data_IF_778484355085
#
_entry.id   IF_778484355085
#
_cell.length_a   1.000
_cell.length_b   1.000
_cell.length_c   1.000
_cell.angle_alpha   90.00
_cell.angle_beta   90.00
_cell.angle_gamma   90.00
#
_symmetry.space_group_name_H-M   'P 1'
#
loop_
_entity.id
_entity.type
_entity.pdbx_description
1 polymer ?
#
# COMPACT_ATOMS: atom_id res chain seq x y z
N UNK A 1 3.13 0.75 1.18
CA UNK A 1 4.18 0.20 1.11
C UNK A 1 5.29 1.51 1.88
N UNK A 2 5.82 2.98 0.49
CA UNK A 2 6.60 3.47 1.09
C UNK A 2 6.74 4.32 2.51
N UNK A 3 5.57 4.08 2.92
CA UNK A 3 5.54 4.57 4.46
C UNK A 3 6.47 3.98 5.24
N UNK A 4 6.00 2.76 5.30
CA UNK A 4 6.61 1.44 5.86
C UNK A 4 8.42 1.58 5.77
N UNK A 5 8.47 2.74 5.12
CA UNK A 5 10.38 1.75 4.81
C UNK A 5 10.77 3.36 5.91
N UNK A 6 9.81 3.86 6.22
CA UNK A 6 9.92 5.33 6.84
C UNK A 6 10.46 4.91 9.36
N UNK A 7 11.36 5.71 9.86
CA UNK A 7 11.50 5.30 10.91
C UNK A 7 9.97 5.48 11.87
N UNK A 8 9.24 6.76 11.36
CA UNK A 8 7.86 7.11 11.73
C UNK A 8 7.24 7.81 10.63
N UNK A 9 5.80 7.42 10.77
CA UNK A 9 4.89 8.09 9.71
C UNK A 9 4.52 9.42 10.19
N UNK A 10 3.97 10.77 9.61
CA UNK A 10 3.33 11.68 10.50
C UNK A 10 2.07 11.54 9.86
N UNK A 11 0.97 11.45 10.40
CA UNK A 11 -0.65 11.20 9.78
C UNK A 11 -1.23 12.87 10.04
N UNK A 12 -1.75 13.17 9.20
CA UNK A 12 -2.74 13.87 9.69
C UNK A 12 -4.55 13.38 9.98
N UNK A 13 -5.69 13.75 10.63
CA UNK A 13 -6.87 13.41 10.81
C UNK A 13 -7.97 12.77 9.80
N UNK A 14 -7.46 12.98 8.61
CA UNK A 14 -7.82 12.46 7.61
C UNK A 14 -7.29 11.72 6.67
N UNK A 15 -5.76 12.25 7.27
CA UNK A 15 -4.97 10.56 6.37
C UNK A 15 -5.29 9.18 6.84
N UNK A 16 -4.31 8.10 5.98
CA UNK A 16 -4.76 6.89 6.07
C UNK A 16 -3.55 6.00 5.47
N UNK A 17 -3.65 4.83 5.58
CA UNK A 17 -2.38 4.14 5.26
C UNK A 17 -3.02 3.04 4.42
N UNK A 18 -3.35 2.43 2.98
CA UNK A 18 -3.53 1.39 2.19
C UNK A 18 -3.22 0.33 2.54
N UNK A 19 -3.75 -0.98 2.07
CA UNK A 19 -3.72 -2.33 2.53
C UNK A 19 -2.18 -2.48 1.36
N UNK A 20 -1.13 -3.66 2.12
CA UNK A 20 -0.39 -4.38 0.78
C UNK A 20 -0.74 -5.31 -0.03
N UNK A 21 -1.46 -4.71 -1.06
CA UNK A 21 -1.84 -5.89 -1.91
C UNK A 21 -1.07 -4.99 -3.68
N UNK A 22 -0.24 -5.98 -3.56
CA UNK A 22 0.66 -6.62 -5.38
C UNK A 22 -0.68 -6.13 -6.56
N UNK A 23 -0.39 -5.65 -7.46
CA UNK A 23 -1.29 -5.31 -8.46
C UNK A 23 -0.52 -5.55 -10.00
N UNK A 24 -0.91 -6.29 -10.86
CA UNK A 24 -0.42 -6.50 -12.51
C UNK A 24 -2.08 -5.56 -13.27
N UNK A 25 -1.84 -4.24 -13.75
CA UNK A 25 -2.25 -3.90 -14.83
C UNK A 25 -3.50 -3.38 -13.75
N UNK A 26 -4.00 -2.96 -12.13
CA UNK A 26 -4.95 -2.94 -12.06
C UNK A 26 -5.91 -4.22 -11.07
N UNK A 27 -5.01 -5.45 -11.98
CA UNK A 27 -5.49 -6.66 -10.78
C UNK A 27 -5.34 -7.20 -9.48
N UNK A 28 -5.53 -6.68 -8.88
CA UNK A 28 -5.47 -7.58 -7.15
C UNK A 28 -4.54 -8.75 -7.25
N UNK A 29 -3.56 -9.31 -7.17
CA UNK A 29 -2.86 -10.23 -6.92
C UNK A 29 -3.71 -11.55 -5.95
N UNK A 30 -3.84 -10.86 -5.08
CA UNK A 30 -4.49 -11.33 -3.48
C UNK A 30 -6.05 -12.20 -4.14
N UNK A 31 -6.75 -11.00 -5.07
CA UNK A 31 -8.05 -11.62 -5.47
C UNK A 31 -7.44 -12.42 -6.99
N UNK A 32 -6.87 -12.77 -7.33
CA UNK A 32 -6.61 -14.14 -8.37
C UNK A 32 -6.45 -15.12 -7.58
N UNK A 33 -5.60 -15.00 -6.13
CA UNK A 33 -5.25 -16.55 -5.86
C UNK A 33 -6.62 -16.57 -5.59
N UNK A 34 -7.36 -16.26 -4.35
CA UNK A 34 -8.91 -16.17 -3.94
C UNK A 34 -9.73 -16.79 -4.69
N UNK A 35 -9.87 -16.27 -6.32
CA UNK A 35 -10.83 -16.01 -7.07
C UNK A 35 -10.46 -18.23 -7.26
N UNK A 36 -9.25 -18.53 -7.86
CA UNK A 36 -8.02 -19.93 -8.03
C UNK A 36 -8.64 -20.82 -7.49
N UNK A 37 -8.64 -20.03 -5.74
CA UNK A 37 -8.69 -21.08 -4.69
C UNK A 37 -10.40 -21.67 -4.64
N UNK A 38 -11.24 -20.43 -4.62
CA UNK A 38 -12.68 -20.76 -5.18
C UNK A 38 -12.83 -21.74 -6.46
N UNK A 39 -12.03 -21.74 -7.15
CA UNK A 39 -12.51 -22.74 -8.79
C UNK A 39 -12.23 -23.92 -7.82
N UNK A 40 -11.15 -24.11 -7.36
CA UNK A 40 -10.72 -25.23 -6.66
C UNK A 40 -11.54 -26.23 -5.78
N UNK A 41 -12.38 -25.09 -4.51
CA UNK A 41 -13.18 -25.76 -3.62
C UNK A 41 -14.79 -26.18 -4.63
N UNK A 42 -15.20 -24.93 -5.59
CA UNK A 42 -16.45 -25.12 -6.19
C UNK A 42 -16.35 -26.38 -7.02
N UNK A 43 -15.34 -26.51 -7.91
CA UNK A 43 -15.10 -28.21 -8.72
C UNK A 43 -15.51 -29.23 -7.63
N UNK A 44 -14.34 -28.76 -6.50
CA UNK A 44 -14.80 -30.52 -5.76
C UNK A 44 -15.53 -30.66 -5.03
N UNK A 45 -16.46 -29.74 -4.81
CA UNK A 45 -18.10 -29.58 -4.40
C UNK A 45 -18.62 -30.20 -5.60
N UNK A 46 -18.93 -29.56 -6.23
CA UNK A 46 -19.53 -29.74 -7.61
C UNK A 46 -18.79 -29.57 -9.15
N UNK A 47 -18.39 -31.24 -9.92
CA UNK A 47 -17.99 -31.36 -10.59
C UNK A 47 -18.80 -30.63 -12.19
N UNK A 48 -20.23 -30.38 -12.14
CA UNK A 48 -20.77 -29.88 -13.23
C UNK A 48 -20.09 -27.90 -13.36
N UNK A 49 -19.68 -27.63 -12.69
CA UNK A 49 -19.28 -25.99 -12.37
C UNK A 49 -17.78 -26.05 -13.34
N UNK A 50 -17.24 -27.34 -13.70
CA UNK A 50 -15.73 -27.15 -14.54
C UNK A 50 -16.10 -26.44 -15.69
N UNK A 51 -17.33 -26.72 -16.40
CA UNK A 51 -17.20 -25.90 -17.66
C UNK A 51 -17.38 -24.00 -17.90
N UNK A 52 -17.69 -23.70 -16.59
CA UNK A 52 -17.92 -22.23 -16.27
C UNK A 52 -16.47 -21.78 -15.91
N UNK A 53 -15.62 -22.92 -15.24
CA UNK A 53 -14.49 -22.25 -14.70
C UNK A 53 -13.53 -22.18 -15.24
N UNK A 54 -13.78 -23.10 -16.67
CA UNK A 54 -13.00 -23.02 -18.04
C UNK A 54 -12.75 -22.09 -18.60
N UNK A 55 -13.86 -21.46 -18.69
CA UNK A 55 -14.41 -19.65 -19.50
C UNK A 55 -14.07 -18.91 -18.78
N UNK A 56 -13.59 -18.70 -17.46
CA UNK A 56 -13.17 -17.76 -16.78
C UNK A 56 -11.48 -18.31 -16.42
N UNK A 57 -10.83 -19.25 -16.28
CA UNK A 57 -9.50 -19.63 -15.90
C UNK A 57 -9.27 -19.05 -17.53
N UNK A 58 -9.29 -19.63 -18.73
CA UNK A 58 -9.29 -19.41 -19.63
C UNK A 58 -8.77 -17.93 -20.36
N UNK A 59 -8.67 -16.84 -19.58
CA UNK A 59 -8.67 -15.82 -19.63
C UNK A 59 -7.87 -15.01 -19.11
N UNK A 60 -6.92 -16.00 -17.95
CA UNK A 60 -5.69 -15.82 -17.37
C UNK A 60 -4.41 -16.11 -18.69
N UNK A 61 -3.36 -15.20 -18.70
CA UNK A 61 -1.69 -15.80 -19.04
C UNK A 61 -1.64 -16.69 -18.15
N UNK A 62 -0.93 -18.06 -18.95
CA UNK A 62 0.15 -18.98 -18.60
C UNK A 62 0.67 -18.21 -17.48
N UNK A 63 1.33 -18.87 -16.28
CA UNK A 63 2.39 -18.54 -15.49
C UNK A 63 1.85 -17.26 -14.43
N UNK A 64 0.44 -16.48 -14.74
CA UNK A 64 0.17 -15.27 -13.69
C UNK A 64 -0.16 -15.13 -12.84
N UNK A 65 -0.67 -16.63 -11.96
CA UNK A 65 -1.12 -16.81 -11.15
C UNK A 65 0.31 -17.33 -10.29
N UNK A 66 1.32 -17.82 -10.67
CA UNK A 66 2.78 -17.79 -9.79
C UNK A 66 3.37 -16.38 -9.84
N UNK A 67 3.10 -15.91 -10.74
CA UNK A 67 3.75 -14.16 -10.73
C UNK A 67 3.02 -13.40 -9.65
N UNK A 68 1.74 -13.49 -9.61
CA UNK A 68 0.88 -13.08 -8.54
C UNK A 68 1.60 -13.54 -7.03
N UNK A 69 1.65 -14.41 -7.15
CA UNK A 69 2.16 -15.54 -5.81
C UNK A 69 3.91 -14.57 -5.41
N UNK A 70 4.25 -14.60 -6.37
CA UNK A 70 6.03 -14.18 -5.96
C UNK A 70 5.72 -12.56 -6.00
N UNK A 71 4.54 -12.16 -6.32
CA UNK A 71 5.01 -10.70 -6.27
C UNK A 71 4.29 -10.48 -4.63
N UNK A 72 3.37 -11.24 -3.93
CA UNK A 72 2.46 -11.21 -2.64
C UNK A 72 3.90 -10.89 -1.65
N UNK A 73 4.43 -12.64 -1.90
CA UNK A 73 5.69 -13.35 -1.24
C UNK A 73 6.40 -11.96 -1.33
N UNK A 74 6.79 -11.48 -2.16
CA UNK A 74 8.68 -10.27 -2.42
C UNK A 74 7.94 -9.11 -1.54
N UNK A 75 6.75 -8.78 -1.52
CA UNK A 75 6.12 -7.28 -1.48
C UNK A 75 5.90 -7.52 0.45
N UNK A 76 5.53 -8.80 1.19
CA UNK A 76 5.64 -8.82 2.15
C UNK A 76 6.61 -9.49 2.85
N UNK A 77 7.93 -9.97 2.11
CA UNK A 77 9.20 -9.54 2.24
C UNK A 77 10.40 -8.17 2.44
N UNK A 78 9.62 -7.58 1.59
CA UNK A 78 10.21 -6.24 1.84
C UNK A 78 9.50 -5.66 2.51
N UNK A 79 8.10 -5.74 3.28
CA UNK A 79 8.29 -5.04 4.10
C UNK A 79 8.80 -5.26 5.60
N UNK A 80 8.53 -6.13 6.03
CA UNK A 80 9.01 -7.24 6.91
C UNK A 80 10.41 -6.45 6.94
N UNK A 81 11.61 -6.65 6.16
CA UNK A 81 12.96 -5.89 6.15
C UNK A 81 12.72 -4.39 6.31
N UNK A 82 11.70 -3.65 5.61
CA UNK A 82 11.83 -2.46 6.33
C UNK A 82 11.55 -1.82 7.49
N UNK A 83 10.82 -2.58 7.83
CA UNK A 83 10.01 -2.28 9.31
C UNK A 83 11.25 -2.87 10.15
N UNK A 84 12.08 -4.26 10.23
CA UNK A 84 12.60 -4.50 10.96
C UNK A 84 14.51 -3.82 10.77
N UNK A 85 14.64 -3.06 9.82
CA UNK A 85 15.46 -1.89 9.89
C UNK A 85 15.46 -0.66 10.32
N UNK A 86 14.61 -0.23 10.07
CA UNK A 86 13.98 1.17 10.28
C UNK A 86 13.43 1.57 11.64
N UNK A 87 11.67 1.30 11.23
CA UNK A 87 11.08 1.73 12.15
C UNK A 87 10.99 0.72 13.30
N UNK A 88 11.06 -0.52 13.48
CA UNK A 88 11.57 -1.40 14.55
C UNK A 88 12.35 -1.72 15.17
N UNK A 89 13.76 -0.75 14.54
CA UNK A 89 15.05 -1.25 14.37
C UNK A 89 15.92 -1.88 15.81
N UNK A 90 15.10 -0.41 16.93
CA UNK A 90 15.76 -0.39 18.33
C UNK A 90 14.45 -1.44 19.04
N UNK A 91 13.74 -2.48 18.96
CA UNK A 91 12.74 -2.69 19.52
C UNK A 91 13.35 -4.38 19.40
N UNK A 92 12.61 -4.95 20.81
CA UNK A 92 13.55 -6.16 21.02
C UNK A 92 12.64 -7.59 20.33
N UNK A 93 11.56 -7.43 20.18
CA UNK A 93 10.61 -8.42 19.10
C UNK A 93 10.22 -7.65 17.97
N UNK A 94 11.27 -6.84 17.67
CA UNK A 94 10.93 -6.55 15.97
C UNK A 94 10.74 -7.44 15.12
N UNK A 95 10.80 -8.77 15.22
CA UNK A 95 10.37 -10.19 14.21
C UNK A 95 9.14 -10.38 14.71
N UNK A 96 8.59 -10.49 15.41
CA UNK A 96 7.13 -10.58 15.58
C UNK A 96 6.26 -9.96 15.84
N UNK A 97 6.62 -8.32 15.47
CA UNK A 97 6.17 -7.47 15.08
C UNK A 97 5.75 -7.16 14.04
N UNK A 98 7.10 -6.62 13.12
CA UNK A 98 6.75 -7.19 11.71
C UNK A 98 5.90 -7.82 11.15
N UNK A 99 6.05 -9.24 11.39
CA UNK A 99 4.78 -10.00 10.98
C UNK A 99 3.61 -9.67 11.40
N UNK A 100 4.22 -9.12 12.47
CA UNK A 100 2.18 -8.84 12.65
C UNK A 100 1.78 -8.07 12.07
N UNK A 101 2.18 -6.83 11.53
CA UNK A 101 2.14 -5.54 11.09
C UNK A 101 2.12 -5.97 9.56
N UNK A 102 2.53 -6.50 8.93
CA UNK A 102 2.87 -7.09 7.61
C UNK A 102 1.40 -7.90 6.92
N UNK A 103 1.32 -8.85 7.94
CA UNK A 103 0.07 -9.83 8.33
C UNK A 103 -1.48 -8.98 8.31
N UNK A 104 -1.44 -7.80 9.14
CA UNK A 104 -2.63 -7.09 9.19
C UNK A 104 -2.78 -6.61 8.11
N UNK A 105 -1.82 -5.45 7.33
CA UNK A 105 -1.76 -4.94 6.52
C UNK A 105 -1.57 -5.64 5.01
N UNK A 106 -1.45 -7.18 5.07
CA UNK A 106 -1.37 -7.96 3.51
C UNK A 106 -2.58 -8.93 3.49
N UNK A 107 -3.48 -8.95 4.42
CA UNK A 107 -4.24 -9.71 4.54
C UNK A 107 -5.61 -9.17 4.07
N UNK A 108 -5.30 -9.64 2.53
CA UNK A 108 -7.12 -9.57 1.69
C UNK A 108 -8.30 -10.12 2.19
N UNK A 109 -8.30 -10.87 3.11
CA UNK A 109 -9.14 -11.77 3.81
C UNK A 109 -9.90 -10.59 5.16
N UNK A 110 -9.44 -10.05 5.73
CA UNK A 110 -9.13 -9.19 6.31
C UNK A 110 -9.50 -7.55 5.85
N UNK A 111 -8.76 -7.02 4.89
CA UNK A 111 -8.99 -6.11 4.29
C UNK A 111 -10.55 -6.30 3.28
N UNK A 112 -11.08 -7.20 3.02
CA UNK A 112 -12.35 -7.11 2.46
C UNK A 112 -12.38 -6.57 0.99
N UNK A 113 -11.50 -5.42 0.58
CA UNK A 113 -11.21 -4.09 -0.66
C UNK A 113 -10.46 -3.69 -0.05
N UNK A 114 -10.20 -3.54 -1.65
CA UNK A 114 -8.99 -2.58 -2.02
C UNK A 114 -8.67 -1.31 -1.59
N UNK A 115 -9.69 -0.95 -0.84
CA UNK A 115 -10.11 0.66 -0.67
C UNK A 115 -9.93 0.78 1.22
N UNK A 116 -9.79 -0.60 2.03
CA UNK A 116 -9.68 -0.12 3.03
C UNK A 116 -8.77 0.79 3.58
N UNK A 117 -9.28 1.72 4.66
CA UNK A 117 -8.74 2.80 5.33
C UNK A 117 -7.74 2.83 6.25
N UNK A 118 -6.57 2.61 6.73
CA UNK A 118 -6.49 2.20 8.13
C UNK A 118 -5.60 3.92 8.33
N UNK A 119 -6.52 4.50 9.32
CA UNK A 119 -6.49 5.65 9.82
C UNK A 119 -5.69 5.65 11.44
N UNK A 120 -5.19 6.70 11.89
CA UNK A 120 -4.13 6.65 12.77
C UNK A 120 -4.30 5.95 14.01
N UNK A 121 -5.55 5.65 14.74
CA UNK A 121 -5.99 4.87 15.68
C UNK A 121 -5.57 3.27 15.44
N UNK A 122 -6.06 3.00 13.85
CA UNK A 122 -5.64 1.67 13.64
C UNK A 122 -4.54 1.48 13.60
N UNK A 123 -3.70 2.09 12.60
CA UNK A 123 -2.17 2.63 12.68
C UNK A 123 -1.25 1.66 13.71
N UNK A 124 -1.78 2.50 14.77
CA UNK A 124 -1.33 2.63 16.36
C UNK A 124 -1.43 1.45 16.81
N UNK A 125 -2.83 0.77 16.81
CA UNK A 125 -2.94 -0.45 17.54
C UNK A 125 -2.25 -1.78 16.67
N UNK A 126 -2.24 -1.76 15.70
CA UNK A 126 -1.23 -2.61 14.96
C UNK A 126 0.42 -2.11 15.24
N UNK A 127 0.65 -1.66 15.60
CA UNK A 127 1.96 -1.28 15.78
C UNK A 127 3.01 -0.32 15.19
N UNK A 128 2.25 0.04 14.13
CA UNK A 128 2.95 1.05 13.32
C UNK A 128 3.26 2.04 14.32
N UNK A 129 4.56 3.07 14.33
CA UNK A 129 4.78 4.41 14.86
C UNK A 129 4.28 5.69 14.09
N UNK A 130 3.21 6.09 14.33
CA UNK A 130 2.58 7.27 14.23
C UNK A 130 2.25 8.34 15.12
N UNK A 131 2.54 9.64 14.33
CA UNK A 131 2.96 10.64 14.90
C UNK A 131 2.02 11.60 14.19
N UNK A 132 0.65 12.23 15.15
CA UNK A 132 -0.38 13.35 14.36
C UNK A 132 0.34 14.58 14.03
N UNK A 133 0.11 14.98 12.73
CA UNK A 133 0.76 15.97 12.38
C UNK A 133 0.47 17.07 13.09
N UNK A 134 -1.06 17.40 13.46
CA UNK A 134 -1.43 18.37 14.38
C UNK A 134 -0.84 18.33 16.17
N UNK A 135 0.21 17.52 16.29
CA UNK A 135 0.81 16.94 17.38
C UNK A 135 2.64 17.23 17.16
N UNK A 136 2.68 17.45 16.06
CA UNK A 136 4.01 17.55 15.53
C UNK A 136 4.93 18.68 16.41
N UNK A 137 6.08 18.34 17.03
CA UNK A 137 6.59 19.41 17.82
C UNK A 137 7.08 20.36 16.50
N UNK A 138 7.04 21.67 17.26
CA UNK A 138 7.07 22.68 16.55
C UNK A 138 9.22 22.91 16.50
N UNK A 139 9.79 22.27 17.37
CA UNK A 139 11.03 22.69 17.25
C UNK A 139 11.63 21.39 16.29
N UNK A 140 10.99 20.89 15.73
CA UNK A 140 12.08 20.05 14.92
C UNK A 140 11.66 21.07 13.02
N UNK A 141 10.76 21.94 13.19
CA UNK A 141 10.87 22.40 12.27
C UNK A 141 11.19 23.93 11.78
N UNK A 142 12.34 24.42 11.56
CA UNK A 142 13.22 25.59 11.92
C UNK A 142 12.05 27.04 10.96
N UNK A 143 11.59 26.59 9.69
CA UNK A 143 11.11 27.99 8.87
C UNK A 143 9.62 27.91 8.54
N UNK A 144 8.68 26.59 9.22
CA UNK A 144 7.33 26.60 9.34
C UNK A 144 6.86 26.88 10.12
N UNK A 145 5.68 27.85 10.40
CA UNK A 145 5.00 28.49 11.68
C UNK A 145 4.04 27.24 12.05
N UNK A 146 3.30 26.73 10.78
CA UNK A 146 2.44 25.58 10.67
C UNK A 146 2.67 24.72 10.01
N UNK A 147 3.41 23.22 10.39
CA UNK A 147 3.73 22.45 9.43
C UNK A 147 2.48 22.10 8.87
N UNK A 148 1.30 22.03 9.44
CA UNK A 148 -0.49 21.67 8.63
C UNK A 148 -0.80 22.63 7.11
N UNK A 149 -0.55 23.55 7.29
CA UNK A 149 -0.83 23.98 6.25
C UNK A 149 0.07 24.60 5.17
N UNK A 150 2.09 24.17 5.63
CA UNK A 150 2.53 23.67 4.58
C UNK A 150 2.55 22.31 4.12
N UNK A 151 2.12 21.54 4.64
CA UNK A 151 1.74 19.59 3.63
C UNK A 151 0.51 19.99 3.01
N UNK A 152 -0.48 21.01 3.69
CA UNK A 152 -1.98 20.80 2.82
C UNK A 152 -1.11 21.79 1.61
N UNK A 153 -0.73 22.61 1.23
CA UNK A 153 -0.11 23.92 0.63
C UNK A 153 0.45 23.06 -0.39
N UNK A 154 1.49 21.87 -0.25
CA UNK A 154 2.32 21.34 -1.06
C UNK A 154 0.64 20.25 -1.72
N UNK A 155 0.25 19.53 -0.62
CA UNK A 155 -0.82 18.56 -1.15
C UNK A 155 -1.97 19.10 -2.08
N UNK A 156 -2.29 20.37 -2.05
CA UNK A 156 -3.20 21.16 -3.05
C UNK A 156 -2.46 21.32 -4.25
N UNK A 157 -0.82 21.74 -4.15
CA UNK A 157 -0.35 22.30 -5.31
C UNK A 157 -0.42 20.71 -6.25
N UNK A 158 0.12 19.98 -5.91
CA UNK A 158 -0.22 18.56 -6.67
C UNK A 158 -1.23 18.17 -7.12
N UNK A 159 -2.65 18.39 -6.45
CA UNK A 159 -3.01 17.89 -6.78
C UNK A 159 -4.13 19.05 -8.06
N UNK A 160 -3.60 20.31 -8.16
CA UNK A 160 -4.17 21.55 -9.03
C UNK A 160 -3.14 20.85 -10.20
N UNK A 161 -1.83 20.61 -10.61
CA UNK A 161 -0.87 19.88 -11.15
C UNK A 161 -1.67 18.50 -12.13
N UNK A 162 -1.73 17.68 -11.17
CA UNK A 162 -2.38 16.80 -11.81
C UNK A 162 -3.96 16.79 -12.80
N UNK A 163 -4.45 17.61 -11.90
CA UNK A 163 -6.11 17.91 -13.06
C UNK A 163 -5.80 18.83 -13.80
N UNK A 164 -5.17 19.95 -14.13
CA UNK A 164 -4.77 20.86 -15.08
C UNK A 164 -3.47 20.04 -16.18
N UNK A 165 -2.57 19.47 -15.67
CA UNK A 165 -1.79 18.87 -16.91
C UNK A 165 -2.65 17.24 -17.25
N UNK A 166 -1.57 16.62 -18.28
CA UNK A 166 -1.39 15.44 -18.32
C UNK A 166 -0.26 14.57 -17.48
N UNK A 167 0.16 15.01 -16.60
CA UNK A 167 1.37 14.55 -15.61
C UNK A 167 0.54 13.40 -14.90
N UNK A 168 0.95 12.09 -14.92
CA UNK A 168 0.03 11.12 -14.22
C UNK A 168 1.05 10.71 -12.76
N UNK A 169 2.61 11.10 -12.95
CA UNK A 169 3.49 10.80 -12.01
C UNK A 169 4.20 11.71 -11.63
N UNK A 170 4.84 12.50 -10.42
CA UNK A 170 5.58 13.49 -10.21
C UNK A 170 6.31 12.75 -9.11
N UNK A 171 7.55 12.52 -8.85
CA UNK A 171 8.38 12.38 -8.09
C UNK A 171 9.29 13.53 -7.79
N UNK A 172 9.29 13.82 -6.86
CA UNK A 172 10.52 15.22 -6.66
C UNK A 172 11.01 15.53 -5.22
N UNK A 173 12.25 16.16 -5.02
CA UNK A 173 12.79 16.78 -3.63
C UNK A 173 13.25 17.69 -4.08
N UNK A 174 13.37 18.20 -2.34
CA UNK A 174 13.84 19.33 -1.94
C UNK A 174 15.23 20.29 -2.75
N UNK A 175 15.30 19.76 -3.28
CA UNK A 175 16.68 20.23 -4.13
C UNK A 175 16.32 20.92 -5.70
N UNK A 176 15.14 20.91 -5.62
CA UNK A 176 14.50 21.24 -7.34
C UNK A 176 13.87 20.14 -8.55
N UNK A 177 15.16 18.98 -8.03
CA UNK A 177 14.90 17.70 -9.04
C UNK A 177 13.37 17.28 -8.82
N UNK A 178 13.32 17.15 -10.17
CA UNK A 178 11.64 16.35 -10.72
C UNK A 178 11.64 15.30 -11.82
N UNK A 179 11.03 14.25 -11.62
CA UNK A 179 10.80 13.02 -12.54
C UNK A 179 9.57 13.45 -12.91
N UNK A 180 8.96 13.81 -14.07
CA UNK A 180 7.32 13.90 -14.44
C UNK A 180 6.89 12.80 -15.05
N UNK A 181 6.03 11.96 -15.08
CA UNK A 181 5.87 10.77 -16.36
C UNK A 181 4.37 11.72 -16.55
N UNK A 182 4.17 11.51 -17.73
CA UNK A 182 2.68 12.28 -18.65
C UNK A 182 2.09 11.52 -20.09
N UNK A 183 1.00 11.14 -19.57
CA UNK A 183 0.25 10.64 -20.88
C UNK A 183 0.48 11.59 -22.13
N UNK A 184 1.42 10.43 -23.16
CA UNK A 184 0.95 11.10 -24.43
C UNK A 184 -0.22 11.70 -25.13
N UNK A 185 -1.38 11.32 -24.86
CA UNK A 185 -2.31 11.30 -25.36
C UNK A 185 -3.38 12.14 -24.46
N UNK A 186 -3.58 13.43 -25.25
CA UNK A 186 -4.49 14.04 -25.59
C UNK A 186 -4.81 14.78 -26.79
#
# INVERSE_FOLDING_TARGET
MIALSCKEIVMGKQSNIGPIDPQFGGVSCGGVIEEFQQAKDEINANPSSIPLWQIIISKYKPTFIGDCQKAIDWSDNMVKQWLKTNMLSKEKDKEAKADAIAKALGSHQLTFAHDRHFHIDECKRIGIHVIPLESFPPQKIDRCKDLQDCVLTIHHAFMLTFSRTNAIKIIENHEGSAMIISNSSR
#
